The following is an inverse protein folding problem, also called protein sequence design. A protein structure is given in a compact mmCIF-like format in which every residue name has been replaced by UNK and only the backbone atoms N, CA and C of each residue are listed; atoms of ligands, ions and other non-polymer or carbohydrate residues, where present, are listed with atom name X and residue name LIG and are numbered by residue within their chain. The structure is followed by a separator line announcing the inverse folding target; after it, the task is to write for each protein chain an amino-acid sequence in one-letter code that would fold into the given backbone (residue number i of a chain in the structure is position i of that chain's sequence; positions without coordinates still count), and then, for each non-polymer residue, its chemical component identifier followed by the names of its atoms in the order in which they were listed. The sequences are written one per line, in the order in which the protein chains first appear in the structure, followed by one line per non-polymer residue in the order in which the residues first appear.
data_IF_851002482413
#
_entry.id   IF_851002482413
#
_cell.length_a   1.000
_cell.length_b   1.000
_cell.length_c   1.000
_cell.angle_alpha   90.00
_cell.angle_beta   90.00
_cell.angle_gamma   90.00
#
_symmetry.space_group_name_H-M   'P 1'
#
loop_
_entity.id
_entity.type
_entity.pdbx_description
1 polymer ?
#
# COMPACT_ATOMS: atom_id res chain seq x y z
N UNK A 1 22.38 -2.20 -26.42
CA UNK A 1 22.29 -3.55 -25.75
C UNK A 1 21.44 -3.12 -24.48
N UNK A 2 20.20 -3.66 -25.14
CA UNK A 2 18.90 -2.89 -24.01
C UNK A 2 19.28 -3.77 -22.63
N UNK A 3 18.83 -3.33 -21.73
CA UNK A 3 18.77 -5.07 -20.48
C UNK A 3 17.28 -5.22 -20.60
N UNK A 4 17.39 -6.30 -20.75
CA UNK A 4 16.79 -7.12 -20.25
C UNK A 4 15.62 -7.34 -19.27
N UNK A 5 14.39 -7.65 -18.59
CA UNK A 5 13.45 -7.63 -18.08
C UNK A 5 14.59 -8.71 -16.79
N UNK A 6 15.24 -9.41 -17.44
CA UNK A 6 15.89 -10.18 -16.50
C UNK A 6 16.75 -9.67 -15.75
N UNK A 7 17.74 -8.77 -16.30
CA UNK A 7 19.00 -8.10 -15.89
C UNK A 7 18.05 -7.04 -14.78
N UNK A 8 17.06 -6.62 -14.32
CA UNK A 8 15.92 -5.45 -13.98
C UNK A 8 15.87 -6.09 -12.72
N UNK A 9 15.34 -7.48 -12.80
CA UNK A 9 15.20 -8.59 -11.62
C UNK A 9 16.43 -8.47 -10.54
N UNK A 10 17.62 -9.05 -10.94
CA UNK A 10 18.33 -8.76 -10.06
C UNK A 10 18.85 -8.00 -9.73
N UNK A 11 19.00 -6.73 -10.31
CA UNK A 11 19.19 -5.64 -9.99
C UNK A 11 18.30 -4.94 -8.88
N UNK A 12 16.82 -4.80 -8.82
CA UNK A 12 15.95 -4.83 -8.21
C UNK A 12 16.58 -6.03 -6.69
N UNK A 13 16.56 -6.81 -7.13
CA UNK A 13 16.96 -8.40 -5.47
C UNK A 13 17.77 -7.20 -4.94
N UNK A 14 18.97 -6.92 -5.57
CA UNK A 14 19.83 -5.95 -5.20
C UNK A 14 19.92 -5.19 -4.10
N UNK A 15 18.60 -4.37 -4.47
CA UNK A 15 18.34 -3.06 -3.86
C UNK A 15 17.68 -3.39 -2.96
N UNK A 16 16.94 -3.92 -2.91
CA UNK A 16 15.88 -4.86 -1.68
C UNK A 16 16.98 -5.04 -0.56
N UNK A 17 17.62 -6.03 -1.03
CA UNK A 17 18.50 -6.40 0.21
C UNK A 17 19.40 -5.56 0.60
N UNK A 18 20.30 -4.50 -0.22
CA UNK A 18 21.19 -3.45 0.33
C UNK A 18 20.44 -2.14 1.30
N UNK A 19 18.85 -2.10 0.98
CA UNK A 19 18.11 -0.95 1.62
C UNK A 19 16.82 -1.58 2.99
N UNK A 20 16.97 -3.65 2.53
CA UNK A 20 16.30 -4.28 3.64
C UNK A 20 14.50 -3.84 3.49
N UNK A 21 13.68 -4.49 3.63
CA UNK A 21 12.36 -4.44 3.35
C UNK A 21 11.48 -2.81 3.85
N UNK A 22 11.75 -2.68 5.28
CA UNK A 22 11.39 -2.04 5.87
C UNK A 22 11.65 -0.55 5.69
N UNK A 23 12.62 0.10 5.16
CA UNK A 23 12.92 1.31 4.50
C UNK A 23 12.19 1.38 3.10
N UNK A 24 11.87 0.53 2.02
CA UNK A 24 11.53 0.62 1.11
C UNK A 24 9.88 0.40 1.33
N UNK A 25 9.41 -0.63 2.08
CA UNK A 25 7.43 -0.16 2.20
C UNK A 25 7.78 0.99 2.95
N UNK A 26 8.17 1.60 3.75
CA UNK A 26 7.42 2.58 4.36
C UNK A 26 7.94 3.73 3.19
N UNK A 27 8.77 4.12 2.51
CA UNK A 27 9.36 5.24 1.07
C UNK A 27 8.15 4.56 0.04
N UNK A 28 7.50 3.72 -0.41
CA UNK A 28 6.70 3.12 -1.30
C UNK A 28 5.53 3.31 -0.98
N UNK A 29 5.04 3.29 0.55
CA UNK A 29 3.65 4.00 0.67
C UNK A 29 3.64 5.75 0.42
N UNK A 30 4.24 6.07 0.81
CA UNK A 30 4.42 7.77 1.03
C UNK A 30 4.14 8.11 -0.70
N UNK A 31 5.03 7.75 -1.31
CA UNK A 31 5.38 7.67 -2.76
C UNK A 31 3.85 7.03 -3.45
N UNK A 32 3.46 5.72 -2.87
CA UNK A 32 2.33 5.42 -3.55
C UNK A 32 0.92 6.28 -3.25
N UNK A 33 1.12 6.88 -2.15
CA UNK A 33 0.20 8.05 -1.60
C UNK A 33 -0.01 9.20 -2.14
N UNK A 34 1.25 9.45 -3.39
CA UNK A 34 1.54 11.12 -3.93
C UNK A 34 1.34 10.30 -5.20
N UNK A 35 1.93 9.53 -6.06
CA UNK A 35 1.30 9.19 -7.16
C UNK A 35 -0.15 8.94 -7.17
N UNK A 36 -1.00 8.11 -6.26
CA UNK A 36 -2.21 7.90 -6.47
C UNK A 36 -3.08 9.66 -6.49
N UNK A 37 -2.86 10.38 -5.82
CA UNK A 37 -3.00 12.21 -5.53
C UNK A 37 -3.06 12.74 -7.12
N UNK A 38 -1.85 12.48 -7.56
CA UNK A 38 -1.32 13.00 -9.26
C UNK A 38 -2.49 12.28 -9.84
N UNK A 39 -2.11 10.67 -9.94
CA UNK A 39 -3.36 10.30 -10.87
C UNK A 39 -4.63 10.71 -11.02
N UNK A 40 -5.16 10.81 -9.10
CA UNK A 40 -6.73 11.29 -8.75
C UNK A 40 -7.12 12.97 -9.45
N UNK A 41 -6.21 13.66 -9.54
CA UNK A 41 -6.09 14.72 -10.30
C UNK A 41 -5.65 15.29 -11.44
N UNK A 42 -5.11 14.03 -12.16
CA UNK A 42 -5.17 13.96 -14.02
C UNK A 42 -6.61 13.12 -14.17
N UNK A 43 -7.12 12.29 -13.70
CA UNK A 43 -8.12 11.35 -13.86
C UNK A 43 -9.70 12.39 -13.62
N UNK A 44 -9.40 13.78 -12.83
CA UNK A 44 -10.81 14.38 -12.54
C UNK A 44 -11.04 15.00 -13.54
N UNK A 45 -10.37 15.09 -14.73
CA UNK A 45 -10.56 14.91 -16.39
C UNK A 45 -11.44 14.42 -16.70
N UNK A 46 -11.01 12.92 -16.63
CA UNK A 46 -12.04 12.18 -17.69
C UNK A 46 -13.09 11.27 -16.32
N UNK A 47 -14.67 11.01 -16.95
CA UNK A 47 -15.43 10.49 -15.86
C UNK A 47 -15.69 9.43 -15.40
N UNK A 48 -15.07 8.48 -15.04
CA UNK A 48 -15.00 7.27 -14.46
C UNK A 48 -13.83 6.71 -13.46
N UNK A 49 -14.74 6.45 -12.09
CA UNK A 49 -14.34 5.21 -11.13
C UNK A 49 -12.66 5.08 -10.58
N UNK A 50 -13.30 6.28 -9.39
CA UNK A 50 -12.48 5.12 -7.86
C UNK A 50 -12.58 5.82 -6.97
N UNK A 51 -14.09 4.90 -6.77
CA UNK A 51 -14.50 4.80 -5.12
C UNK A 51 -13.89 3.33 -4.75
N UNK A 52 -12.52 3.45 -4.48
CA UNK A 52 -12.53 2.08 -3.44
C UNK A 52 -10.92 1.80 -3.21
N UNK A 53 -10.33 2.41 -2.60
CA UNK A 53 -9.00 2.74 -2.03
C UNK A 53 -9.29 3.48 -0.98
N UNK A 54 -10.02 3.09 0.28
CA UNK A 54 -9.79 3.84 1.33
C UNK A 54 -10.29 2.81 2.24
N UNK A 55 -9.35 1.76 2.12
CA UNK A 55 -9.24 0.79 3.96
C UNK A 55 -8.11 -0.06 3.80
N UNK A 56 -7.36 0.47 4.05
CA UNK A 56 -6.38 -0.29 4.15
C UNK A 56 -5.08 0.61 5.45
N UNK A 57 -6.08 0.82 6.46
CA UNK A 57 -5.50 1.20 7.80
C UNK A 57 -6.33 0.86 9.30
N UNK A 58 -5.52 -0.21 9.89
CA UNK A 58 -5.68 -0.10 11.13
C UNK A 58 -7.35 -0.14 11.88
N UNK A 59 -7.86 -1.54 11.67
CA UNK A 59 -8.49 -1.76 12.92
C UNK A 59 -7.86 -3.22 13.21
N UNK A 60 -7.26 -3.30 14.42
CA UNK A 60 -7.58 -5.13 15.10
C UNK A 60 -8.44 -5.75 15.48
N UNK A 61 -9.25 -6.69 14.86
CA UNK A 61 -10.38 -7.13 15.00
C UNK A 61 -10.18 -7.87 16.47
N UNK A 62 -11.01 -6.72 17.21
CA UNK A 62 -11.82 -7.37 18.95
C UNK A 62 -12.23 -8.45 18.98
N UNK A 63 -11.55 -9.53 19.00
CA UNK A 63 -12.44 -10.73 19.13
C UNK A 63 -13.00 -10.71 20.88
N UNK A 64 -13.06 -10.02 21.46
CA UNK A 64 -13.74 -9.98 22.86
C UNK A 64 -15.35 -10.04 23.00
N UNK A 65 -16.22 -11.16 22.92
CA UNK A 65 -17.51 -10.74 23.49
C UNK A 65 -17.45 -10.47 24.85
N UNK A 66 -18.17 -8.86 24.66
CA UNK A 66 -18.48 -8.51 26.14
C UNK A 66 -19.33 -9.66 27.07
N UNK A 67 -18.91 -9.77 28.35
CA UNK A 67 -19.38 -10.24 29.13
C UNK A 67 -20.96 -10.18 29.75
N UNK A 68 -22.34 -10.55 29.09
CA UNK A 68 -23.27 -10.87 29.95
C UNK A 68 -23.53 -11.56 30.87
N UNK A 69 -22.87 -10.87 32.43
CA UNK A 69 -23.14 -11.72 33.60
C UNK A 69 -24.47 -10.45 34.03
N UNK A 70 -25.88 -10.93 34.18
CA UNK A 70 -26.32 -11.14 35.17
C UNK A 70 -27.06 -9.83 36.17
N UNK A 71 -27.73 -9.66 35.72
CA UNK A 71 -28.44 -8.69 36.85
C UNK A 71 -29.87 -9.46 37.43
N UNK A 72 -29.86 -9.62 38.67
CA UNK A 72 -31.08 -10.22 39.30
C UNK A 72 -32.01 -9.16 40.39
#
# INVERSE_FOLDING_TARGET
MSPSIWQILIVVLLVVVLFGRGKISALMGDMAKGIKAFKRGMADDEPTETRKVERAEDDPIDVTPAAQKKDA
#
